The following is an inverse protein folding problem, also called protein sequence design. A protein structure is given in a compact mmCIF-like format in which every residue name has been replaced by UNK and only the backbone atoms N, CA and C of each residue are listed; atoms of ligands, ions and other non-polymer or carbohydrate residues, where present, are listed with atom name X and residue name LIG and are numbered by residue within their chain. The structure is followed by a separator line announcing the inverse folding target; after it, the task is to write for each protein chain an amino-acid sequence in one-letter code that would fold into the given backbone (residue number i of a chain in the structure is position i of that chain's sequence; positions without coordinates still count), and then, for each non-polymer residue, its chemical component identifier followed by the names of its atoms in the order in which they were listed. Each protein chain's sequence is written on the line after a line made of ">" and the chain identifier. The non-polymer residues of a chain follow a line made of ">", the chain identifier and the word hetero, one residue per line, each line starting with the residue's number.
data_IF_086475880464
#
_entry.id   IF_086475880464
#
_cell.length_a   1.000
_cell.length_b   1.000
_cell.length_c   1.000
_cell.angle_alpha   90.00
_cell.angle_beta   90.00
_cell.angle_gamma   90.00
#
_symmetry.space_group_name_H-M   'P 1'
#
loop_
_entity.id
_entity.type
_entity.pdbx_description
1 polymer ?
#
# COMPACT_ATOMS: atom_id res chain seq x y z
N UNK A 1 -8.48 -3.70 19.11
CA UNK A 1 -8.53 -2.75 18.23
C UNK A 1 -7.78 -2.22 17.34
N UNK A 2 -6.36 -2.45 17.36
CA UNK A 2 -5.27 -2.00 16.23
C UNK A 2 -5.56 -2.89 15.07
N UNK A 3 -5.98 -4.06 14.80
CA UNK A 3 -6.48 -4.48 13.64
C UNK A 3 -7.61 -3.60 12.73
N UNK A 4 -8.18 -3.41 13.43
CA UNK A 4 -9.30 -2.87 12.64
C UNK A 4 -9.06 -1.18 12.30
N UNK A 5 -8.47 -0.94 12.84
CA UNK A 5 -7.92 0.38 12.83
C UNK A 5 -6.80 0.10 11.13
N UNK A 6 -5.80 -0.89 11.35
CA UNK A 6 -5.34 -1.12 9.93
C UNK A 6 -6.05 -1.00 9.16
N UNK A 7 -7.05 -2.56 8.90
CA UNK A 7 -7.65 -2.50 8.29
C UNK A 7 -8.32 -1.55 7.58
N UNK A 8 -9.04 -0.75 8.06
CA UNK A 8 -9.47 0.87 7.46
C UNK A 8 -8.90 1.18 7.24
N UNK A 9 -7.63 1.81 7.99
CA UNK A 9 -6.36 2.84 6.83
C UNK A 9 -5.85 1.80 6.09
N UNK A 10 -6.00 0.97 5.54
CA UNK A 10 -5.29 -0.03 4.26
C UNK A 10 -6.42 0.36 3.43
N UNK A 11 -7.47 -0.12 3.77
CA UNK A 11 -8.55 0.22 2.74
C UNK A 11 -8.62 1.90 2.26
N UNK A 12 -8.89 2.72 2.94
CA UNK A 12 -7.93 3.75 2.72
C UNK A 12 -7.37 4.35 2.05
N UNK A 13 -6.56 4.11 2.43
CA UNK A 13 -5.24 3.77 1.24
C UNK A 13 -5.39 3.35 0.12
N UNK A 14 -5.83 2.48 0.18
CA UNK A 14 -5.73 1.66 -1.36
C UNK A 14 -6.96 1.97 -2.23
N UNK A 15 -8.09 3.01 -1.61
CA UNK A 15 -8.69 4.07 -2.51
C UNK A 15 -7.95 4.87 -3.48
N UNK A 16 -6.20 5.23 -3.01
CA UNK A 16 -5.93 6.10 -3.85
C UNK A 16 -5.25 5.88 -5.20
N UNK A 17 -4.52 4.72 -5.20
CA UNK A 17 -4.64 3.59 -6.34
C UNK A 17 -5.77 3.00 -6.97
N UNK A 18 -6.39 2.60 -6.65
CA UNK A 18 -7.95 2.48 -7.56
C UNK A 18 -8.09 3.59 -8.32
N UNK A 19 -8.58 4.82 -7.21
CA UNK A 19 -9.36 6.10 -8.03
C UNK A 19 -7.66 6.70 -9.43
N UNK A 20 -6.79 7.07 -9.14
CA UNK A 20 -5.88 7.59 -9.66
C UNK A 20 -5.46 6.24 -10.35
N UNK A 21 -5.27 5.12 -10.23
CA UNK A 21 -5.36 4.04 -11.47
C UNK A 21 -6.45 4.25 -12.82
N UNK A 22 -7.39 4.46 -11.90
CA UNK A 22 -8.79 4.58 -13.37
C UNK A 22 -8.43 5.63 -13.97
N UNK A 23 -7.91 7.11 -13.59
CA UNK A 23 -7.56 8.15 -14.15
C UNK A 23 -6.85 7.84 -14.97
N UNK A 24 -5.36 7.24 -14.16
CA UNK A 24 -4.20 7.14 -15.72
C UNK A 24 -4.47 6.01 -17.02
N UNK A 25 -5.66 5.45 -16.55
CA UNK A 25 -6.05 4.61 -17.18
C UNK A 25 -6.93 4.94 -18.69
N UNK A 26 -6.89 6.50 -18.54
CA UNK A 26 -7.88 7.42 -19.35
C UNK A 26 -6.59 7.61 -20.39
N UNK A 27 -5.25 7.71 -19.88
CA UNK A 27 -4.06 7.48 -20.92
C UNK A 27 -3.75 9.21 -21.02
N UNK A 28 -3.71 10.07 -22.27
CA UNK A 28 -3.39 11.27 -22.21
C UNK A 28 -4.41 11.92 -22.12
N UNK A 29 -5.26 11.41 -22.22
CA UNK A 29 -6.99 12.38 -21.77
C UNK A 29 -7.45 12.46 -20.18
N UNK A 30 -6.25 11.72 -19.12
CA UNK A 30 -6.21 12.12 -17.87
C UNK A 30 -6.72 13.29 -17.38
N UNK A 31 -7.43 13.59 -16.30
CA UNK A 31 -7.76 15.26 -16.31
C UNK A 31 -6.44 15.66 -15.08
N UNK A 32 -5.54 14.82 -15.00
CA UNK A 32 -4.48 15.50 -14.13
C UNK A 32 -3.08 15.40 -15.19
N UNK A 33 -3.16 14.76 -16.04
CA UNK A 33 -2.38 15.00 -17.14
C UNK A 33 -2.46 16.11 -18.20
N UNK A 34 -3.71 16.15 -18.88
CA UNK A 34 -4.39 17.19 -19.72
C UNK A 34 -4.14 18.62 -19.50
N UNK A 35 -3.69 18.91 -18.12
CA UNK A 35 -3.42 20.29 -18.18
C UNK A 35 -1.79 20.34 -18.51
N UNK A 36 -1.22 19.80 -18.34
CA UNK A 36 0.43 19.78 -18.64
C UNK A 36 0.40 19.65 -20.20
N UNK A 37 0.09 20.09 -21.06
CA UNK A 37 -0.03 20.07 -22.35
C UNK A 37 1.08 19.12 -23.00
N UNK A 38 0.82 18.14 -22.78
CA UNK A 38 1.50 16.88 -22.88
C UNK A 38 1.72 16.56 -24.40
N UNK A 39 2.31 16.55 -25.56
CA UNK A 39 1.87 15.84 -27.23
C UNK A 39 0.98 14.48 -26.45
N UNK A 40 0.71 14.45 -27.97
CA UNK A 40 -0.16 13.47 -28.30
C UNK A 40 0.09 12.33 -28.79
N UNK A 41 0.94 11.40 -28.09
CA UNK A 41 1.94 9.95 -28.48
C UNK A 41 1.33 8.87 -27.90
N UNK A 42 1.66 8.27 -28.95
CA UNK A 42 1.03 6.84 -28.92
C UNK A 42 1.63 6.17 -27.72
N UNK A 43 3.27 6.46 -27.46
CA UNK A 43 3.75 5.72 -26.48
C UNK A 43 3.42 6.15 -25.12
N UNK A 44 3.69 7.82 -25.42
CA UNK A 44 3.46 8.35 -23.86
C UNK A 44 2.22 8.10 -23.61
N UNK A 45 0.80 7.60 -24.07
CA UNK A 45 -0.55 7.52 -24.21
C UNK A 45 -0.66 5.52 -23.52
N UNK A 46 0.02 4.84 -24.38
CA UNK A 46 0.58 3.30 -24.13
C UNK A 46 1.46 3.54 -22.55
N UNK A 47 2.64 4.08 -22.69
CA UNK A 47 2.90 4.03 -20.74
C UNK A 47 1.88 4.34 -19.85
N UNK A 48 1.24 5.70 -20.02
CA UNK A 48 0.42 6.13 -19.15
C UNK A 48 -0.97 5.04 -18.56
N UNK A 49 -1.16 4.31 -20.07
CA UNK A 49 -2.66 3.35 -19.40
C UNK A 49 -2.06 2.12 -18.94
N UNK A 50 -0.64 1.60 -19.23
CA UNK A 50 -0.34 0.46 -18.78
C UNK A 50 -0.04 0.72 -17.09
N UNK A 51 0.28 1.45 -16.62
CA UNK A 51 1.05 2.30 -15.57
C UNK A 51 -0.51 2.75 -14.18
N UNK A 52 -1.26 2.95 -15.18
CA UNK A 52 -2.61 3.36 -14.68
C UNK A 52 -3.21 1.41 -14.03
N UNK A 53 -3.01 0.71 -15.16
CA UNK A 53 -3.56 -0.53 -14.85
C UNK A 53 -3.07 -1.25 -14.04
N UNK A 54 -1.70 -1.52 -13.66
CA UNK A 54 -1.02 -1.93 -12.60
C UNK A 54 -1.32 -1.18 -11.23
N UNK A 55 -1.37 0.23 -11.85
CA UNK A 55 -1.35 0.79 -10.38
C UNK A 55 -3.00 0.15 -9.74
N UNK A 56 -3.89 0.33 -10.83
CA UNK A 56 -5.50 -0.25 -10.74
C UNK A 56 -5.30 -1.20 -9.48
N UNK A 57 -4.62 -2.32 -10.36
CA UNK A 57 -4.22 -3.81 -10.06
C UNK A 57 -3.65 -3.94 -8.58
N UNK A 58 -3.12 -3.19 -8.06
CA UNK A 58 -2.00 -2.95 -6.98
C UNK A 58 -3.04 -2.43 -5.76
N UNK A 59 -3.90 -0.94 -6.00
CA UNK A 59 -5.34 -0.96 -5.13
C UNK A 59 -6.05 -1.82 -4.79
N UNK A 60 -6.41 -3.22 -6.13
CA UNK A 60 -7.42 -3.74 -5.82
C UNK A 60 -6.77 -5.09 -5.56
N UNK A 61 -5.24 -5.67 -5.06
CA UNK A 61 -4.79 -6.26 -4.28
C UNK A 61 -4.80 -5.85 -2.79
N UNK A 62 -4.38 -4.78 -2.59
CA UNK A 62 -4.52 -4.08 -1.25
C UNK A 62 -5.64 -3.81 -0.65
N UNK A 63 -7.12 -3.81 -1.27
CA UNK A 63 -8.34 -4.06 -1.07
C UNK A 63 -8.46 -5.80 -0.80
N UNK A 64 -8.10 -6.70 -1.57
CA UNK A 64 -8.15 -7.64 -1.51
C UNK A 64 -7.69 -8.51 -0.06
N UNK A 65 -6.59 -7.97 0.62
CA UNK A 65 -5.76 -8.07 1.45
C UNK A 65 -6.36 -7.74 2.87
N UNK A 66 -7.36 -6.62 2.87
CA UNK A 66 -7.80 -6.15 4.06
C UNK A 66 -8.96 -7.47 5.19
N UNK A 67 -9.73 -7.86 5.04
CA UNK A 67 -10.14 -8.84 5.58
C UNK A 67 -9.00 -9.99 6.43
N UNK A 68 -8.00 -10.30 5.78
CA UNK A 68 -7.08 -11.20 6.09
C UNK A 68 -5.32 -10.83 6.64
N UNK A 69 -5.51 -9.14 6.46
CA UNK A 69 -4.18 -8.55 6.70
C UNK A 69 -2.90 -8.77 7.84
N UNK A 70 -3.44 -9.50 8.74
CA UNK A 70 -2.54 -9.66 9.97
C UNK A 70 -2.09 -11.55 9.37
N UNK A 71 -2.05 -12.60 8.44
CA UNK A 71 -1.87 -13.34 7.81
C UNK A 71 -1.02 -13.32 6.65
N UNK A 72 -1.27 -12.18 5.95
CA UNK A 72 -0.53 -11.51 4.31
C UNK A 72 0.37 -10.99 4.78
N UNK A 73 1.33 -10.86 5.58
CA UNK A 73 2.46 -10.19 5.76
C UNK A 73 3.09 -10.01 4.57
N UNK A 74 3.48 -10.49 3.83
CA UNK A 74 4.75 -11.15 2.74
C UNK A 74 3.80 -10.23 1.42
N UNK A 75 2.63 -10.21 1.48
CA UNK A 75 2.38 -9.66 0.14
C UNK A 75 1.69 -8.35 0.58
N UNK A 76 1.28 -8.16 1.73
CA UNK A 76 1.64 -6.85 1.98
C UNK A 76 2.53 -6.16 2.02
N UNK A 77 3.64 -6.65 2.12
CA UNK A 77 5.22 -5.79 2.35
C UNK A 77 5.58 -5.85 0.80
N UNK A 78 5.06 -6.87 -0.08
CA UNK A 78 5.08 -6.45 -1.53
C UNK A 78 4.72 -5.16 -2.17
N UNK A 79 3.47 -5.48 -2.18
CA UNK A 79 2.56 -4.33 -2.16
C UNK A 79 2.99 -2.76 -1.90
N UNK A 80 3.45 -2.46 -0.63
CA UNK A 80 3.54 -1.24 0.22
C UNK A 80 5.41 -1.24 -0.44
N UNK A 81 5.84 -2.16 -0.28
CA UNK A 81 7.50 -1.95 -0.97
C UNK A 81 7.30 -1.89 -3.02
N UNK A 82 6.01 -1.89 -3.34
CA UNK A 82 5.90 -1.37 -4.64
C UNK A 82 5.81 0.03 -4.80
N UNK A 83 4.80 0.46 -3.66
CA UNK A 83 4.39 1.70 -3.40
C UNK A 83 5.69 2.17 -3.19
N UNK A 84 6.44 2.13 -2.06
CA UNK A 84 7.88 2.85 -1.72
C UNK A 84 8.75 2.91 -3.27
N UNK A 85 9.21 1.98 -3.97
CA UNK A 85 9.69 2.18 -4.97
C UNK A 85 9.11 3.14 -5.86
N UNK A 86 7.76 2.86 -6.43
CA UNK A 86 7.08 4.57 -7.17
C UNK A 86 7.43 5.68 -6.33
N UNK A 87 7.46 5.56 -4.92
CA UNK A 87 7.68 6.91 -4.25
C UNK A 87 9.46 7.65 -4.58
N UNK A 88 10.21 6.80 -4.71
CA UNK A 88 11.64 6.70 -5.37
C UNK A 88 11.69 7.28 -6.57
N UNK A 89 10.58 6.48 -7.53
CA UNK A 89 10.98 7.27 -8.97
C UNK A 89 10.15 8.41 -8.92
N UNK A 90 9.36 9.01 -8.07
CA UNK A 90 8.70 10.14 -7.90
C UNK A 90 9.91 11.71 -7.54
N UNK A 91 10.43 11.01 -6.35
CA UNK A 91 11.72 11.48 -5.92
C UNK A 91 12.56 12.51 -6.45
N UNK A 92 13.13 11.02 -7.35
CA UNK A 92 13.77 10.84 -8.83
C UNK A 92 13.62 12.10 -9.41
N UNK A 93 12.22 12.22 -9.62
CA UNK A 93 11.89 12.92 -10.62
C UNK A 93 12.04 14.84 -10.12
N UNK A 94 11.42 14.65 -8.73
CA UNK A 94 11.73 15.84 -8.19
C UNK A 94 12.73 16.35 -8.61
N UNK A 95 13.84 15.52 -8.21
CA UNK A 95 15.48 15.95 -8.04
C UNK A 95 15.93 16.70 -9.26
N UNK A 96 14.98 16.08 -10.82
CA UNK A 96 15.94 15.98 -11.85
C UNK A 96 15.24 16.85 -12.83
N UNK A 97 13.69 17.32 -12.58
CA UNK A 97 12.55 18.01 -13.82
C UNK A 97 12.19 19.24 -12.62
N UNK A 98 12.40 18.96 -11.49
CA UNK A 98 11.78 19.83 -10.25
C UNK A 98 10.44 19.26 -9.32
N UNK A 99 9.40 20.46 -9.03
CA UNK A 99 8.68 20.42 -8.08
C UNK A 99 7.18 20.02 -9.08
N UNK A 100 6.38 18.85 -8.91
CA UNK A 100 4.87 18.69 -9.33
C UNK A 100 4.23 19.41 -8.30
N UNK A 101 2.95 19.58 -8.82
CA UNK A 101 1.86 20.58 -8.11
C UNK A 101 1.84 20.22 -6.90
N UNK A 102 1.78 20.33 -5.59
CA UNK A 102 1.59 20.22 -4.19
C UNK A 102 1.13 19.02 -3.94
N UNK A 103 0.06 18.61 -4.32
CA UNK A 103 -0.53 17.21 -3.41
C UNK A 103 -0.14 16.01 -3.85
N UNK A 104 1.02 16.42 -5.28
CA UNK A 104 1.64 14.97 -5.66
C UNK A 104 3.22 14.73 -4.60
N UNK A 105 3.29 15.97 -4.23
CA UNK A 105 4.54 16.04 -3.39
C UNK A 105 4.09 15.16 -1.92
N UNK A 106 3.12 15.61 -1.45
CA UNK A 106 1.98 14.90 -0.39
C UNK A 106 2.15 13.36 -0.77
N UNK A 107 1.92 13.00 -1.99
CA UNK A 107 1.58 11.42 -1.94
C UNK A 107 3.20 11.15 -2.05
N UNK A 108 4.06 11.58 -2.76
CA UNK A 108 5.60 10.31 -2.50
C UNK A 108 6.06 10.55 -1.16
N UNK A 109 5.63 11.56 0.02
CA UNK A 109 6.19 11.82 1.48
C UNK A 109 5.74 10.65 1.68
N UNK A 110 3.85 10.52 1.46
CA UNK A 110 3.42 9.14 1.97
C UNK A 110 3.90 7.70 1.53
N UNK A 111 4.08 7.58 -0.05
CA UNK A 111 4.95 6.74 -0.54
C UNK A 111 6.38 6.04 0.12
N UNK A 112 6.79 7.03 0.59
CA UNK A 112 8.35 7.11 1.24
C UNK A 112 8.12 6.88 2.64
N UNK A 113 7.27 7.29 3.36
CA UNK A 113 7.40 6.81 4.75
C UNK A 113 6.25 6.20 5.13
N UNK A 114 5.08 6.32 4.72
CA UNK A 114 3.93 5.52 4.86
C UNK A 114 3.58 3.79 4.63
N UNK A 115 4.82 3.80 3.56
CA UNK A 115 5.00 2.61 3.19
C UNK A 115 5.81 1.70 4.14
N UNK A 116 6.80 1.78 4.86
CA UNK A 116 7.56 1.63 5.31
C UNK A 116 6.98 1.50 7.45
N UNK A 117 6.25 2.38 7.04
CA UNK A 117 5.46 2.75 8.69
C UNK A 117 4.24 1.48 8.79
N UNK A 118 3.44 1.53 7.34
CA UNK A 118 2.61 0.45 7.33
C UNK A 118 2.70 -0.84 7.78
N UNK A 119 3.95 -1.02 6.56
CA UNK A 119 4.75 -2.57 6.90
C UNK A 119 4.93 -2.76 8.41
N UNK A 120 5.50 -1.86 9.06
CA UNK A 120 6.38 -2.00 10.58
C UNK A 120 4.63 -2.36 11.45
N UNK A 121 3.83 -1.31 11.53
CA UNK A 121 2.54 -1.64 11.62
C UNK A 121 1.47 -3.11 11.40
N UNK A 122 1.45 -3.55 10.49
CA UNK A 122 1.32 -5.01 10.19
C UNK A 122 2.17 -5.37 10.84
N UNK A 123 3.35 -6.13 11.24
CA UNK A 123 3.99 -6.86 11.45
C UNK A 123 4.19 -6.89 12.98
N UNK A 124 3.77 -5.68 13.67
CA UNK A 124 2.86 -5.94 15.14
C UNK A 124 1.72 -6.08 15.72
N UNK A 125 0.96 -5.54 14.43
CA UNK A 125 -0.72 -6.73 14.62
C UNK A 125 -0.50 -8.60 14.04
N UNK A 126 0.20 -8.53 13.44
CA UNK A 126 0.53 -10.38 12.79
C UNK A 126 1.10 -10.55 14.42
N UNK A 127 2.10 -9.88 15.20
CA UNK A 127 3.13 -11.03 16.05
C UNK A 127 1.78 -10.87 17.52
N UNK A 128 0.81 -10.35 17.46
CA UNK A 128 -0.10 -9.72 18.42
C UNK A 128 -1.51 -11.19 17.92
N UNK A 129 -1.67 -11.20 17.38
CA UNK A 129 -2.61 -12.57 16.74
C UNK A 129 -1.84 -13.42 17.16
N UNK A 130 -0.67 -13.93 16.88
CA UNK A 130 0.03 -15.32 16.81
C UNK A 130 -0.20 -15.41 18.18
N UNK A 131 0.01 -14.13 19.38
CA UNK A 131 -0.01 -14.15 21.02
C UNK A 131 -1.24 -14.75 21.39
N UNK A 132 -2.31 -14.01 20.84
CA UNK A 132 -3.63 -14.56 21.06
C UNK A 132 -4.01 -15.93 20.86
N UNK A 133 -3.35 -16.24 19.77
CA UNK A 133 -3.93 -18.32 19.45
C UNK A 133 -3.06 -19.19 20.26
N UNK A 134 -1.58 -18.44 20.77
CA UNK A 134 -0.88 -19.79 21.36
C UNK A 134 -0.83 -19.49 23.00
N UNK A 135 -1.65 -18.87 23.63
CA UNK A 135 -2.08 -19.28 24.63
C UNK A 135 -3.78 -19.95 25.03
N UNK A 136 -3.26 -21.32 25.12
CA UNK A 136 -3.86 -22.33 25.32
C UNK A 136 -3.67 -22.58 26.73
N UNK A 137 -4.62 -23.23 27.08
CA UNK A 137 -4.33 -23.58 29.03
C UNK A 137 -3.22 -24.61 29.65
N UNK A 138 -2.47 -23.59 29.99
CA UNK A 138 -0.94 -24.60 30.61
C UNK A 138 -1.44 -25.42 31.94
N UNK A 139 -1.95 -27.01 31.01
CA UNK A 139 -2.14 -27.67 31.72
C UNK A 139 -1.39 -27.75 33.41
N UNK A 140 -1.91 -27.04 34.39
CA UNK A 140 -1.44 -27.21 35.86
C UNK A 140 -0.81 -28.49 35.99
N UNK A 141 0.11 -29.00 36.16
CA UNK A 141 0.75 -30.34 36.27
C UNK A 141 0.52 -29.99 38.19
N UNK A 142 -0.29 -30.95 38.43
CA UNK A 142 -0.85 -31.50 39.64
C UNK A 142 0.85 -31.42 40.54
N UNK A 143 0.94 -31.44 41.38
CA UNK A 143 2.43 -31.80 42.49
C UNK A 143 2.10 -33.41 42.65
N UNK A 144 3.49 -33.88 42.72
CA UNK A 144 3.00 -35.53 43.08
C UNK A 144 2.57 -35.69 44.72
N UNK A 145 1.51 -36.85 44.99
CA UNK A 145 0.51 -37.24 45.64
C UNK A 145 2.02 -37.80 46.60
N UNK A 146 2.30 -37.40 47.71
CA UNK A 146 3.09 -37.97 48.13
C UNK A 146 2.41 -39.21 49.30
N UNK A 147 2.51 -40.68 49.12
CA UNK A 147 1.83 -41.88 49.39
C UNK A 147 2.67 -42.82 49.72
#
# INVERSE_FOLDING_TARGET
>A
MTRRLLQAATAAMALIPVATGVLTMMGIDDPLYHASGLPRDALLDGNLRFFGGVWLALGLAMLSLVPQIEREGRLFAVLWGAVFLGGVGRALSMAWLGLPPAPFIGFTALELLGAPAFIAWQRQVAARDGHAGGAGPALQKSPPRQG
#
